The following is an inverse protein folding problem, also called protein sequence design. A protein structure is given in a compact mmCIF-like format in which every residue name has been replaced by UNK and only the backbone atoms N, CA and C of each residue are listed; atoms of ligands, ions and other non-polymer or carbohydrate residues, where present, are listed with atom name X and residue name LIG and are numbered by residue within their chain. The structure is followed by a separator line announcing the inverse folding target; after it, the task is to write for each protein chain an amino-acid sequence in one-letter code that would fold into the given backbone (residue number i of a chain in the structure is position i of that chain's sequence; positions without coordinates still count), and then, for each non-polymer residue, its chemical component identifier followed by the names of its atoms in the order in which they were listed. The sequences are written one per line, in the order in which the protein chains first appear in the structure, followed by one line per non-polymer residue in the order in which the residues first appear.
data_IF_203497157421
#
_entry.id   IF_203497157421
#
_cell.length_a   1.000
_cell.length_b   1.000
_cell.length_c   1.000
_cell.angle_alpha   90.00
_cell.angle_beta   90.00
_cell.angle_gamma   90.00
#
_symmetry.space_group_name_H-M   'P 1'
#
loop_
_entity.id
_entity.type
_entity.pdbx_description
1 polymer ?
#
# COMPACT_ATOMS: atom_id res chain seq x y z
N UNK A 1 -19.30 0.86 3.44
CA UNK A 1 -18.69 0.62 4.79
C UNK A 1 -19.28 -0.65 5.19
N UNK A 2 -18.25 -1.23 5.92
CA UNK A 2 -18.55 -2.94 5.41
C UNK A 2 -19.42 -3.02 7.11
N UNK A 3 -19.73 -4.31 6.57
CA UNK A 3 -20.73 -5.06 8.05
C UNK A 3 -20.20 -4.94 9.03
N UNK A 4 -21.01 -4.96 10.36
CA UNK A 4 -20.61 -4.65 11.56
C UNK A 4 -20.05 -5.87 12.00
N UNK A 5 -20.65 -7.35 11.52
CA UNK A 5 -20.33 -8.61 11.56
C UNK A 5 -18.59 -8.66 11.08
N UNK A 6 -18.09 -7.84 10.47
CA UNK A 6 -16.72 -7.95 9.98
C UNK A 6 -15.83 -7.87 10.95
N UNK A 7 -15.65 -6.87 11.52
CA UNK A 7 -14.70 -6.74 12.86
C UNK A 7 -15.16 -7.45 13.73
N UNK A 8 -15.69 -8.66 13.73
CA UNK A 8 -15.94 -9.61 15.19
C UNK A 8 -15.45 -10.96 14.51
N UNK A 9 -15.17 -11.26 13.16
CA UNK A 9 -14.74 -12.31 12.35
C UNK A 9 -13.56 -12.25 12.00
N UNK A 10 -13.02 -13.55 11.36
CA UNK A 10 -11.74 -14.02 11.18
C UNK A 10 -11.17 -13.05 10.03
N UNK A 11 -11.71 -12.11 9.30
CA UNK A 11 -11.87 -11.11 8.34
C UNK A 11 -11.04 -9.84 8.78
N UNK A 12 -11.44 -9.52 9.52
CA UNK A 12 -10.63 -8.25 10.44
C UNK A 12 -9.11 -8.33 10.95
N UNK A 13 -8.12 -7.79 9.93
CA UNK A 13 -6.74 -7.90 10.71
C UNK A 13 -6.47 -6.77 11.71
N UNK A 14 -6.14 -8.03 12.91
CA UNK A 14 -5.59 -7.70 14.14
C UNK A 14 -3.99 -6.55 13.78
N UNK A 15 -4.37 -5.86 14.96
CA UNK A 15 -3.11 -4.88 15.28
C UNK A 15 -1.63 -6.01 14.93
N UNK A 16 -1.28 -6.89 16.18
CA UNK A 16 -0.21 -8.18 15.81
C UNK A 16 0.08 -8.18 14.38
N UNK A 17 -1.28 -8.59 13.60
CA UNK A 17 -1.14 -9.13 12.27
C UNK A 17 -0.23 -8.37 11.40
N UNK A 18 -0.95 -6.74 11.79
CA UNK A 18 -0.31 -5.56 11.02
C UNK A 18 1.19 -5.16 11.14
N UNK A 19 1.85 -5.92 12.47
CA UNK A 19 2.98 -5.86 13.22
C UNK A 19 3.56 -6.59 12.18
N UNK A 20 3.13 -7.48 12.27
CA UNK A 20 4.06 -8.89 11.43
C UNK A 20 4.43 -8.38 10.00
N UNK A 21 2.73 -8.07 9.59
CA UNK A 21 3.49 -7.62 8.11
C UNK A 21 4.10 -6.51 7.84
N UNK A 22 4.40 -5.86 8.42
CA UNK A 22 5.00 -4.52 8.48
C UNK A 22 6.70 -4.98 8.59
N UNK A 23 7.11 -5.85 9.59
CA UNK A 23 8.14 -6.25 10.27
C UNK A 23 8.89 -6.70 8.47
N UNK A 24 7.81 -7.97 7.92
CA UNK A 24 7.98 -8.79 7.07
C UNK A 24 8.63 -7.86 5.66
N UNK A 25 7.83 -6.97 5.75
CA UNK A 25 7.88 -5.92 4.64
C UNK A 25 9.12 -4.97 4.15
N UNK A 26 9.45 -4.53 5.59
CA UNK A 26 10.58 -3.75 6.30
C UNK A 26 11.90 -4.56 6.16
N UNK A 27 11.78 -6.34 6.09
CA UNK A 27 12.89 -6.89 6.49
C UNK A 27 13.37 -6.36 7.64
N UNK A 28 13.49 -5.66 8.36
CA UNK A 28 13.68 -5.53 9.71
C UNK A 28 13.54 -6.59 10.69
N UNK A 29 14.18 -6.69 11.91
CA UNK A 29 14.28 -7.73 12.66
C UNK A 29 13.51 -7.74 13.97
N UNK A 30 13.03 -6.17 14.58
CA UNK A 30 12.33 -5.91 15.23
C UNK A 30 11.20 -5.93 15.03
N UNK A 31 9.97 -5.82 16.21
CA UNK A 31 8.58 -5.52 15.30
C UNK A 31 8.13 -3.82 15.98
N UNK A 32 7.89 -2.96 14.30
CA UNK A 32 7.94 -1.98 14.15
C UNK A 32 6.82 -1.44 15.30
N UNK A 33 7.28 -0.04 15.74
CA UNK A 33 5.45 0.39 16.64
C UNK A 33 4.55 0.94 15.52
N UNK A 34 3.38 0.53 15.10
CA UNK A 34 2.38 1.01 14.23
C UNK A 34 1.25 1.42 15.09
N UNK A 35 0.65 2.70 14.95
CA UNK A 35 -0.72 2.77 15.35
C UNK A 35 -1.72 2.93 14.56
N UNK A 36 -2.83 2.21 14.99
CA UNK A 36 -4.03 2.14 13.86
C UNK A 36 -5.10 2.69 14.89
N UNK A 37 -6.20 3.35 14.01
CA UNK A 37 -6.90 4.01 14.92
C UNK A 37 -8.42 4.36 13.96
N UNK A 38 -9.87 4.24 14.87
CA UNK A 38 -10.89 4.09 13.88
C UNK A 38 -11.15 5.88 13.58
N UNK A 39 -11.58 6.17 12.70
CA UNK A 39 -12.17 7.27 12.48
C UNK A 39 -13.55 7.67 13.04
N UNK A 40 -13.58 8.36 14.22
CA UNK A 40 -14.99 8.54 14.63
C UNK A 40 -15.50 10.52 14.29
N UNK A 41 -16.70 10.19 14.74
CA UNK A 41 -17.86 11.08 14.30
C UNK A 41 -16.92 12.36 15.68
N UNK A 42 -17.37 13.35 15.05
CA UNK A 42 -16.87 14.23 15.99
C UNK A 42 -17.76 14.72 17.74
N UNK A 43 -18.27 14.16 17.29
CA UNK A 43 -19.63 13.85 19.03
C UNK A 43 -19.32 12.39 19.45
N UNK A 44 -19.38 11.19 18.42
CA UNK A 44 -19.10 9.78 19.16
C UNK A 44 -20.79 9.23 19.20
N UNK A 45 -21.46 10.47 18.83
CA UNK A 45 -23.08 10.07 19.08
C UNK A 45 -23.36 9.02 17.78
N UNK A 46 -24.42 8.26 17.83
CA UNK A 46 -24.97 7.62 16.69
C UNK A 46 -26.26 8.42 15.72
N UNK A 47 -24.89 8.78 14.56
CA UNK A 47 -26.32 10.07 13.89
C UNK A 47 -26.91 9.07 12.94
N UNK A 48 -27.83 9.99 12.32
CA UNK A 48 -28.28 9.03 11.35
C UNK A 48 -27.77 9.28 9.54
N UNK A 49 -27.08 9.97 9.65
CA UNK A 49 -26.18 10.07 8.15
C UNK A 49 -24.40 10.12 8.52
N UNK A 50 -24.23 9.08 9.24
CA UNK A 50 -22.74 8.45 9.71
C UNK A 50 -21.83 8.87 8.65
N UNK A 51 -22.00 8.93 7.30
CA UNK A 51 -20.85 9.27 6.22
C UNK A 51 -21.14 10.97 6.06
N UNK A 52 -21.53 11.38 5.98
CA UNK A 52 -21.50 13.26 5.88
C UNK A 52 -20.57 13.83 7.31
N UNK A 53 -21.02 13.53 8.59
CA UNK A 53 -20.05 13.18 9.64
C UNK A 53 -18.62 12.82 9.72
N UNK A 54 -18.57 11.82 8.97
CA UNK A 54 -17.25 11.40 8.50
C UNK A 54 -16.36 12.08 7.93
N UNK A 55 -16.82 12.74 6.91
CA UNK A 55 -16.45 13.33 5.63
C UNK A 55 -15.60 14.48 5.77
N UNK A 56 -15.72 14.83 6.66
CA UNK A 56 -14.46 16.19 7.29
C UNK A 56 -13.25 15.38 8.39
N UNK A 57 -13.26 14.11 8.67
CA UNK A 57 -12.25 13.59 9.35
C UNK A 57 -11.23 12.93 8.04
N UNK A 58 -12.29 12.11 7.05
CA UNK A 58 -11.81 11.14 6.49
C UNK A 58 -11.01 12.29 5.36
N UNK A 59 -11.19 13.69 4.60
CA UNK A 59 -10.64 14.20 4.69
C UNK A 59 -9.08 15.00 4.94
N UNK A 60 -9.43 14.80 6.18
CA UNK A 60 -8.18 15.41 6.97
C UNK A 60 -7.02 14.06 7.17
N UNK A 61 -7.52 12.88 6.93
CA UNK A 61 -6.27 11.61 6.75
C UNK A 61 -5.73 11.71 5.39
N UNK A 62 -6.47 12.38 4.42
CA UNK A 62 -5.75 12.62 2.91
C UNK A 62 -5.39 13.58 2.48
N UNK A 63 -4.38 14.93 3.98
CA UNK A 63 -4.03 15.51 3.90
C UNK A 63 -2.45 15.49 3.54
N UNK A 64 -1.27 16.00 4.34
CA UNK A 64 -0.15 16.16 3.39
C UNK A 64 0.28 14.69 4.21
N UNK A 65 1.46 13.71 3.44
CA UNK A 65 1.82 12.68 4.03
C UNK A 65 3.60 13.44 4.41
N UNK A 66 3.86 14.31 3.94
CA UNK A 66 4.80 14.74 4.71
C UNK A 66 4.63 16.76 4.96
N UNK A 67 5.02 17.39 5.59
CA UNK A 67 4.89 18.51 5.89
C UNK A 67 6.13 19.67 5.10
N UNK A 68 5.52 20.73 4.03
CA UNK A 68 6.34 22.01 3.32
C UNK A 68 7.45 22.11 4.22
N UNK A 69 7.68 22.25 5.85
CA UNK A 69 8.84 22.34 6.53
C UNK A 69 9.42 21.54 6.95
N UNK A 70 8.81 20.12 6.72
CA UNK A 70 10.47 19.02 6.70
C UNK A 70 11.11 18.60 5.15
N UNK A 71 10.11 19.43 4.20
CA UNK A 71 11.18 19.15 2.84
C UNK A 71 11.73 20.44 2.56
N UNK A 72 12.28 21.12 3.06
CA UNK A 72 12.87 22.53 3.09
C UNK A 72 14.18 22.40 4.51
N UNK A 73 13.91 21.61 5.62
CA UNK A 73 14.81 21.21 6.38
C UNK A 73 15.34 20.30 5.82
N UNK A 74 15.38 19.35 5.43
CA UNK A 74 16.18 18.18 4.98
C UNK A 74 15.80 18.01 3.06
N UNK A 75 16.51 18.76 2.63
CA UNK A 75 16.47 18.40 0.58
C UNK A 75 16.85 17.49 0.49
N UNK A 76 18.00 16.93 0.86
CA UNK A 76 18.67 15.04 1.06
C UNK A 76 17.98 14.28 0.92
N UNK A 77 17.55 14.39 2.18
CA UNK A 77 16.16 13.22 2.60
C UNK A 77 14.87 13.17 1.70
N UNK A 78 14.54 14.41 1.38
CA UNK A 78 13.35 14.57 0.58
C UNK A 78 13.49 14.43 -1.02
N UNK A 79 14.78 14.45 -1.46
CA UNK A 79 15.38 13.97 -2.90
C UNK A 79 15.15 12.04 -2.71
N UNK A 80 16.06 11.84 -1.75
CA UNK A 80 15.30 10.16 -1.99
C UNK A 80 14.00 9.46 -0.90
N UNK A 81 13.21 10.10 -0.41
CA UNK A 81 11.86 10.08 -0.39
C UNK A 81 11.32 10.04 -1.63
N UNK A 82 11.62 11.33 -2.62
CA UNK A 82 11.00 11.20 -3.86
C UNK A 82 11.56 9.79 -5.08
N UNK A 83 12.83 9.71 -4.80
CA UNK A 83 13.43 8.64 -5.52
C UNK A 83 12.76 7.44 -5.06
N UNK A 84 12.58 6.76 -3.91
CA UNK A 84 11.95 5.52 -3.64
C UNK A 84 10.44 5.28 -3.86
N UNK A 85 9.80 6.75 -3.37
CA UNK A 85 8.48 7.04 -3.64
C UNK A 85 7.79 6.92 -5.46
N UNK A 86 8.70 7.04 -6.19
CA UNK A 86 9.12 7.35 -7.56
C UNK A 86 8.24 5.58 -7.97
N UNK A 87 7.06 6.21 -8.98
CA UNK A 87 6.24 4.89 -9.88
C UNK A 87 5.79 4.36 -8.89
N UNK A 88 5.36 4.95 -7.44
CA UNK A 88 4.61 4.07 -6.00
C UNK A 88 3.48 4.53 -6.30
N UNK A 89 2.61 3.26 -6.28
CA UNK A 89 0.78 3.58 -5.29
C UNK A 89 0.42 3.69 -4.13
N UNK A 90 0.43 5.34 -3.67
CA UNK A 90 0.38 5.14 -2.11
C UNK A 90 -1.62 5.19 -1.78
N UNK A 91 -2.04 5.67 -3.12
CA UNK A 91 -4.08 5.52 -2.62
C UNK A 91 -4.15 4.29 -2.99
N UNK A 92 -5.19 3.72 -2.45
CA UNK A 92 -6.29 2.22 -3.00
C UNK A 92 -7.32 2.62 -2.18
N UNK A 93 -8.48 2.97 -3.39
CA UNK A 93 -9.70 3.11 -3.42
C UNK A 93 -10.29 1.58 -3.05
N UNK A 94 -10.81 1.54 -1.80
CA UNK A 94 -11.74 -0.04 -1.97
C UNK A 94 -13.20 0.41 -0.80
N UNK A 95 -14.17 -0.89 -1.04
CA UNK A 95 -15.51 -0.90 -0.44
C UNK A 95 -16.36 0.65 -1.06
N UNK A 96 -16.61 1.71 -0.06
CA UNK A 96 -17.70 2.10 -0.26
C UNK A 96 -16.64 3.45 -1.18
N UNK A 97 -15.89 3.36 -0.79
CA UNK A 97 -14.35 4.70 -1.38
C UNK A 97 -13.92 4.61 -3.00
N UNK A 98 -14.45 3.18 -3.64
CA UNK A 98 -13.53 2.02 -4.68
C UNK A 98 -14.16 3.43 -5.95
N UNK A 99 -15.86 4.27 -6.27
CA UNK A 99 -15.73 4.94 -7.38
C UNK A 99 -15.43 6.40 -6.34
N UNK A 100 -14.42 6.63 -5.53
CA UNK A 100 -14.09 8.16 -5.31
C UNK A 100 -13.09 8.75 -5.84
N UNK A 101 -11.74 7.80 -5.84
CA UNK A 101 -10.69 8.80 -6.13
C UNK A 101 -10.16 7.62 -7.71
N UNK A 102 -10.82 7.87 -9.01
CA UNK A 102 -10.72 7.44 -9.95
C UNK A 102 -9.98 8.50 -10.94
N UNK A 103 -8.70 8.93 -10.34
CA UNK A 103 -7.41 9.89 -11.22
C UNK A 103 -6.84 8.82 -12.09
N UNK A 104 -7.55 8.94 -13.72
CA UNK A 104 -7.60 8.23 -14.70
C UNK A 104 -7.79 6.85 -14.89
N UNK A 105 -8.53 6.01 -15.28
CA UNK A 105 -8.23 4.97 -15.07
C UNK A 105 -6.78 4.23 -15.48
N UNK A 106 -6.20 4.04 -15.05
CA UNK A 106 -4.97 3.05 -14.58
C UNK A 106 -5.29 1.79 -14.61
N UNK A 107 -5.54 1.41 -16.14
CA UNK A 107 -5.14 -0.29 -16.35
C UNK A 107 -4.31 -1.16 -15.56
N UNK A 108 -4.50 -2.75 -15.76
CA UNK A 108 -3.91 -3.30 -15.22
C UNK A 108 -2.63 -3.38 -15.70
N UNK A 109 -2.41 -3.00 -17.08
CA UNK A 109 -1.36 -2.61 -18.14
C UNK A 109 -0.35 -1.72 -17.92
N UNK A 110 -0.97 -0.47 -17.17
CA UNK A 110 -0.08 0.48 -16.47
C UNK A 110 0.31 -0.12 -15.19
N UNK A 111 -0.22 -0.79 -14.46
CA UNK A 111 0.31 -1.35 -12.97
C UNK A 111 1.33 -2.35 -13.75
N UNK A 112 1.67 -2.94 -14.70
CA UNK A 112 2.39 -3.94 -14.64
C UNK A 112 4.05 -3.40 -15.44
N UNK A 113 4.13 -2.20 -15.52
CA UNK A 113 4.99 -1.37 -16.11
C UNK A 113 6.05 -1.29 -14.95
N UNK A 114 6.77 -2.42 -14.76
CA UNK A 114 8.04 -2.51 -14.00
C UNK A 114 9.60 -2.70 -15.33
N UNK A 115 8.77 -2.69 -16.65
CA UNK A 115 9.69 -2.41 -17.59
C UNK A 115 9.98 -1.28 -18.35
N UNK A 116 9.64 -0.47 -17.31
CA UNK A 116 10.33 1.21 -18.99
C UNK A 116 11.62 0.76 -18.76
N UNK A 117 11.85 0.39 -19.87
CA UNK A 117 13.64 0.09 -20.22
C UNK A 117 14.53 1.24 -19.88
N UNK A 118 15.16 1.01 -18.97
CA UNK A 118 16.41 1.80 -18.51
C UNK A 118 17.08 1.04 -20.05
N UNK A 119 17.96 2.12 -20.40
CA UNK A 119 18.59 1.98 -22.00
C UNK A 119 19.39 0.63 -21.76
N UNK A 120 19.61 -0.23 -20.65
CA UNK A 120 20.30 -1.62 -20.42
C UNK A 120 19.76 -2.18 -21.70
N UNK A 121 20.84 -2.55 -22.39
CA UNK A 121 20.74 -3.74 -23.24
C UNK A 121 19.89 -4.54 -22.59
N UNK A 122 18.75 -5.30 -22.74
CA UNK A 122 18.31 -6.35 -21.66
C UNK A 122 18.39 -7.47 -23.12
N UNK A 123 19.77 -8.47 -22.58
CA UNK A 123 19.56 -9.60 -23.65
C UNK A 123 18.70 -10.51 -23.27
N UNK A 124 17.72 -10.51 -23.11
CA UNK A 124 16.07 -11.35 -23.25
C UNK A 124 16.57 -12.39 -22.20
N UNK A 125 17.30 -12.71 -21.41
CA UNK A 125 17.42 -13.45 -20.35
C UNK A 125 16.60 -13.67 -19.61
N UNK A 126 15.35 -14.21 -18.97
CA UNK A 126 14.54 -14.33 -17.97
C UNK A 126 14.53 -15.32 -16.89
N UNK A 127 14.93 -14.85 -15.47
CA UNK A 127 14.99 -15.68 -14.70
C UNK A 127 13.75 -16.36 -14.05
N UNK A 128 13.28 -17.48 -13.80
CA UNK A 128 12.14 -17.88 -13.28
C UNK A 128 12.11 -17.99 -12.18
N UNK A 129 10.74 -18.11 -11.28
CA UNK A 129 10.22 -18.43 -9.94
C UNK A 129 9.07 -18.97 -10.06
N UNK A 130 8.78 -20.22 -9.38
CA UNK A 130 7.85 -20.60 -9.35
C UNK A 130 7.46 -20.49 -7.88
N UNK A 131 6.02 -20.24 -8.23
CA UNK A 131 5.17 -20.77 -6.82
C UNK A 131 4.67 -21.84 -6.13
N UNK A 132 5.64 -21.94 -4.64
CA UNK A 132 5.84 -23.26 -3.98
C UNK A 132 4.59 -22.82 -3.02
N UNK A 133 3.12 -24.12 -3.44
CA UNK A 133 2.09 -23.70 -2.91
C UNK A 133 2.06 -24.19 -1.58
N UNK A 134 3.02 -25.19 -1.23
CA UNK A 134 3.36 -25.93 0.58
C UNK A 134 3.92 -24.82 1.07
N UNK A 135 5.45 -24.15 1.00
CA UNK A 135 5.86 -22.69 1.68
C UNK A 135 5.74 -21.80 1.23
N UNK A 136 4.13 -21.13 0.78
CA UNK A 136 3.52 -20.41 0.37
C UNK A 136 4.63 -19.43 -0.58
N UNK A 137 5.50 -19.35 -0.93
CA UNK A 137 6.47 -18.28 -1.31
C UNK A 137 7.27 -18.63 -2.72
N UNK A 138 7.41 -17.96 -3.38
CA UNK A 138 8.21 -18.02 -4.72
C UNK A 138 9.65 -18.39 -4.35
N UNK A 139 10.19 -19.61 -5.10
CA UNK A 139 11.12 -20.74 -4.81
C UNK A 139 11.57 -20.02 -6.32
N UNK A 140 13.07 -20.04 -6.30
CA UNK A 140 13.89 -19.60 -7.97
C UNK A 140 14.06 -21.22 -8.43
N UNK A 141 13.55 -21.43 -9.93
CA UNK A 141 13.36 -22.19 -10.76
C UNK A 141 14.32 -22.43 -11.86
N UNK A 142 15.60 -22.73 -11.87
CA UNK A 142 16.31 -22.51 -12.80
C UNK A 142 16.29 -22.98 -14.23
N UNK A 143 15.50 -24.03 -14.06
CA UNK A 143 15.07 -25.52 -14.90
C UNK A 143 13.85 -24.47 -15.91
N UNK A 144 13.79 -23.28 -15.71
CA UNK A 144 12.23 -22.84 -16.67
C UNK A 144 13.01 -21.19 -16.85
N UNK A 145 14.10 -20.93 -16.78
CA UNK A 145 14.86 -19.74 -17.26
C UNK A 145 15.00 -19.92 -18.75
N UNK A 146 14.83 -18.54 -19.29
CA UNK A 146 14.45 -18.84 -20.78
C UNK A 146 16.02 -17.69 -20.62
N UNK A 147 16.79 -18.67 -21.54
CA UNK A 147 17.77 -17.92 -22.48
C UNK A 147 17.04 -17.45 -23.75
N UNK A 148 17.95 -16.39 -24.56
CA UNK A 148 17.98 -16.35 -26.18
C UNK A 148 17.91 -17.64 -27.08
#
# INVERSE_FOLDING_TARGET
MVQPSWFKGKNYVKHERWVELWRDCLRVNYEPNIDIRAVKTKTGEVVANVAEQLQSAVAETLKYSVKPEDMANDPEWFLELTRQLHKRRFISTGGALKNVLQLDRETNEDLVIADDVGDGTDDGKRTAFVWDSGKRRYKRAPEKDKSD
#
